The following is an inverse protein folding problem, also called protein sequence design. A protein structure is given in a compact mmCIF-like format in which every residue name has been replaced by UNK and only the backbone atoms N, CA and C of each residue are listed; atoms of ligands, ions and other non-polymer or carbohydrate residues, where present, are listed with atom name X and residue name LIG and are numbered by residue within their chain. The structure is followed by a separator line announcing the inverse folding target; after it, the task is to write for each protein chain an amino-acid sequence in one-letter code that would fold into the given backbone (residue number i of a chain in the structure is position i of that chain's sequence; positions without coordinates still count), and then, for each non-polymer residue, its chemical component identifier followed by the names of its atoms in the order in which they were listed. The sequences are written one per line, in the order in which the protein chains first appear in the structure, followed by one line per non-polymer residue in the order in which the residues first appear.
data_IF_154968649793
#
_entry.id   IF_154968649793
#
_cell.length_a   1.000
_cell.length_b   1.000
_cell.length_c   1.000
_cell.angle_alpha   90.00
_cell.angle_beta   90.00
_cell.angle_gamma   90.00
#
_symmetry.space_group_name_H-M   'P 1'
#
loop_
_entity.id
_entity.type
_entity.pdbx_description
1 polymer ?
#
# COMPACT_ATOMS: atom_id res chain seq x y z
N UNK A 1 -0.21 23.39 0.57
CA UNK A 1 -1.97 22.45 0.99
C UNK A 1 -1.20 20.94 1.25
N UNK A 2 -1.59 20.95 2.55
CA UNK A 2 -0.97 19.29 2.83
C UNK A 2 -2.32 18.05 1.93
N UNK A 3 -2.21 16.99 1.30
CA UNK A 3 -3.09 16.02 0.80
C UNK A 3 -3.00 15.24 1.85
N UNK A 4 -4.12 14.70 1.82
CA UNK A 4 -4.45 13.29 2.80
C UNK A 4 -4.92 12.47 1.76
N UNK A 5 -4.63 11.03 2.00
CA UNK A 5 -5.70 9.76 1.94
C UNK A 5 -6.38 9.21 2.90
N UNK A 6 -7.54 9.15 2.60
CA UNK A 6 -8.54 8.22 2.74
C UNK A 6 -8.86 7.03 2.77
N UNK A 7 -8.58 6.47 3.43
CA UNK A 7 -8.86 4.54 3.02
C UNK A 7 -9.93 3.67 3.85
N UNK A 8 -10.64 3.08 3.58
CA UNK A 8 -11.99 2.93 4.14
C UNK A 8 -11.49 1.21 4.42
N UNK A 9 -11.09 0.54 4.96
CA UNK A 9 -10.44 -1.01 5.00
C UNK A 9 -12.33 -1.65 4.75
N UNK A 10 -13.06 -1.54 5.18
CA UNK A 10 -14.15 -2.15 5.31
C UNK A 10 -14.38 -2.32 3.45
N UNK A 11 -13.82 -1.46 2.69
CA UNK A 11 -14.39 -1.65 1.18
C UNK A 11 -13.24 -2.39 0.52
N UNK A 12 -12.41 -2.77 1.09
CA UNK A 12 -11.18 -3.64 0.49
C UNK A 12 -11.49 -4.86 0.87
N UNK A 13 -10.88 -5.22 -0.85
CA UNK A 13 -11.40 -6.77 -1.36
C UNK A 13 -10.08 -7.68 -1.24
N UNK A 14 -9.24 -7.24 -1.07
CA UNK A 14 -7.61 -7.78 -1.18
C UNK A 14 -6.76 -7.65 -2.67
N UNK A 15 -7.46 -7.28 -3.33
CA UNK A 15 -7.43 -7.29 -5.16
C UNK A 15 -5.65 -7.06 -5.27
N UNK A 16 -4.82 -6.23 -4.32
CA UNK A 16 -3.14 -5.66 -4.48
C UNK A 16 -3.45 -5.28 -5.83
N UNK A 17 -4.02 -4.58 -6.32
CA UNK A 17 -4.25 -4.12 -7.93
C UNK A 17 -3.01 -2.25 -7.21
N UNK A 18 -3.60 -2.08 -5.99
CA UNK A 18 -2.54 -0.95 -5.48
C UNK A 18 -1.80 -0.71 -5.27
N UNK A 19 -1.16 -2.32 -4.51
CA UNK A 19 0.07 -2.71 -4.62
C UNK A 19 1.00 -2.86 -6.12
N UNK A 20 0.19 -3.42 -7.28
CA UNK A 20 0.75 -3.66 -8.57
C UNK A 20 1.13 -2.23 -9.26
N UNK A 21 -0.17 -1.46 -9.15
CA UNK A 21 0.22 -0.21 -9.57
C UNK A 21 1.30 0.76 -9.05
N UNK A 22 1.46 0.66 -7.88
CA UNK A 22 2.31 2.07 -7.25
C UNK A 22 3.99 0.72 -7.55
N UNK A 23 4.37 -0.48 -7.42
CA UNK A 23 5.46 -0.76 -7.94
C UNK A 23 5.89 -0.49 -9.21
N UNK A 24 4.95 -0.66 -10.02
CA UNK A 24 4.45 -0.18 -11.54
C UNK A 24 5.17 0.92 -11.89
N UNK A 25 4.89 1.80 -11.34
CA UNK A 25 4.98 3.34 -11.20
C UNK A 25 6.46 3.84 -10.39
N UNK A 26 6.52 3.58 -9.22
CA UNK A 26 7.92 3.47 -9.09
C UNK A 26 9.18 2.77 -9.47
N UNK A 27 9.02 1.62 -9.96
CA UNK A 27 10.26 0.67 -9.78
C UNK A 27 10.03 0.19 -11.51
N UNK A 28 8.84 0.28 -12.53
CA UNK A 28 8.59 -0.44 -13.72
C UNK A 28 8.21 -1.69 -13.42
N UNK A 29 7.95 -2.36 -12.42
CA UNK A 29 7.83 -3.96 -12.08
C UNK A 29 6.61 -4.18 -11.14
N UNK A 30 6.08 -5.27 -11.88
CA UNK A 30 4.79 -5.96 -11.02
C UNK A 30 4.89 -6.65 -10.24
N UNK A 31 6.46 -6.66 -8.91
CA UNK A 31 6.48 -7.13 -8.13
C UNK A 31 5.83 -5.99 -6.68
N UNK A 32 5.19 -7.08 -5.98
CA UNK A 32 4.47 -6.27 -5.31
C UNK A 32 5.46 -6.11 -3.82
N UNK A 33 6.57 -6.72 -3.41
CA UNK A 33 7.37 -6.84 -2.59
C UNK A 33 7.74 -5.32 -3.21
N UNK A 34 7.89 -4.49 -4.24
CA UNK A 34 9.18 -3.32 -3.96
C UNK A 34 7.99 -2.16 -4.04
N UNK A 35 6.33 -2.65 -3.59
CA UNK A 35 5.50 -1.70 -3.81
C UNK A 35 5.82 -0.65 -2.37
N UNK A 36 4.98 0.40 -2.31
CA UNK A 36 4.96 1.21 -1.04
C UNK A 36 3.64 1.39 -0.49
N UNK A 37 2.84 0.55 -1.18
CA UNK A 37 1.65 0.40 -0.67
C UNK A 37 1.19 -1.27 -0.42
N UNK A 38 0.77 -1.34 1.08
CA UNK A 38 0.47 -3.25 1.52
C UNK A 38 -0.53 -3.33 2.00
N UNK A 39 -1.20 -4.55 1.34
CA UNK A 39 -2.28 -4.80 1.68
C UNK A 39 -2.55 -5.43 3.16
N UNK A 40 -2.67 -5.79 4.77
CA UNK A 40 -2.69 -6.71 5.42
C UNK A 40 -3.56 -7.37 6.13
N UNK A 41 -3.68 -8.76 5.68
CA UNK A 41 -5.10 -10.07 5.91
C UNK A 41 -4.77 -10.09 6.58
N UNK A 42 -6.31 -10.02 7.19
CA UNK A 42 -6.56 -10.37 8.37
C UNK A 42 -7.44 -11.57 8.47
N UNK A 43 -6.95 -13.18 8.21
CA UNK A 43 -7.73 -13.61 7.62
C UNK A 43 -9.10 -14.45 8.18
N UNK A 44 -9.02 -14.49 9.60
CA UNK A 44 -9.56 -14.80 10.88
C UNK A 44 -10.77 -13.79 11.10
N UNK A 45 -10.46 -12.67 10.61
CA UNK A 45 -11.65 -11.57 10.66
C UNK A 45 -12.26 -11.11 9.42
N UNK A 46 -11.39 -11.72 8.49
CA UNK A 46 -11.90 -11.68 6.77
C UNK A 46 -11.65 -9.81 6.50
N UNK A 47 -10.86 -9.54 7.29
CA UNK A 47 -10.30 -7.84 6.90
C UNK A 47 -9.16 -8.11 6.43
N UNK A 48 -9.54 -6.99 5.77
CA UNK A 48 -8.22 -6.41 4.56
C UNK A 48 -7.85 -4.72 4.84
N UNK A 49 -6.54 -4.55 5.14
CA UNK A 49 -5.91 -3.60 5.91
C UNK A 49 -5.24 -2.44 4.55
N UNK A 50 -5.20 -1.93 3.82
CA UNK A 50 -4.52 -1.23 2.98
C UNK A 50 -3.47 -0.38 3.93
N UNK A 51 -2.07 -0.37 3.86
CA UNK A 51 -1.57 0.62 4.48
C UNK A 51 -0.35 1.57 3.72
N UNK A 52 -0.36 2.71 3.61
CA UNK A 52 0.38 3.65 2.70
C UNK A 52 1.28 3.95 3.13
N UNK A 53 2.99 3.97 2.40
CA UNK A 53 3.76 5.09 2.44
C UNK A 53 3.55 6.44 3.26
N UNK A 54 3.98 6.96 4.61
CA UNK A 54 3.58 8.44 5.28
C UNK A 54 4.64 8.87 4.68
N UNK A 55 5.33 9.03 3.56
CA UNK A 55 6.40 9.90 2.97
C UNK A 55 7.02 11.18 4.08
N UNK A 56 7.78 9.74 4.95
CA UNK A 56 8.42 10.53 5.72
C UNK A 56 9.84 11.63 4.76
N UNK A 57 9.85 12.38 5.85
CA UNK A 57 11.46 13.51 5.13
C UNK A 57 12.43 12.68 5.24
N UNK A 58 12.76 11.66 5.93
CA UNK A 58 13.77 10.53 5.86
C UNK A 58 13.38 9.30 5.35
N UNK A 59 13.65 8.89 4.67
CA UNK A 59 13.51 7.34 4.29
C UNK A 59 14.16 6.09 4.99
N UNK A 60 14.30 5.98 6.31
CA UNK A 60 15.14 4.56 6.62
C UNK A 60 14.63 3.31 6.06
N UNK A 61 13.94 3.62 5.61
CA UNK A 61 13.40 1.86 4.89
C UNK A 61 13.87 1.35 3.71
N UNK A 62 14.90 2.65 3.43
CA UNK A 62 15.34 2.68 1.76
C UNK A 62 16.87 2.50 2.23
N UNK A 63 17.34 2.88 3.70
CA UNK A 63 18.61 2.35 3.53
C UNK A 63 19.13 0.71 3.88
#
# INVERSE_FOLDING_TARGET
MQKSLHLDPNKCTACLQCEMACAWEKHRSFTIAKSRIKVFSFHHEGRFVPYTCTQCDEAWCLI
#
